data_IF_494885858173
#
_entry.id   IF_494885858173
#
_cell.length_a   1.000
_cell.length_b   1.000
_cell.length_c   1.000
_cell.angle_alpha   90.00
_cell.angle_beta   90.00
_cell.angle_gamma   90.00
#
_symmetry.space_group_name_H-M   'P 1'
#
loop_
_entity.id
_entity.type
_entity.pdbx_description
1 polymer ?
#
# COMPACT_ATOMS: atom_id res chain seq x y z
N UNK A 1 34.85 50.42 29.82
CA UNK A 1 34.29 49.05 30.30
C UNK A 1 33.04 48.53 29.34
N UNK A 2 33.57 47.89 28.41
CA UNK A 2 33.27 46.86 28.26
C UNK A 2 32.17 46.11 29.68
N UNK A 3 30.95 45.40 28.42
CA UNK A 3 30.78 44.15 28.05
C UNK A 3 29.97 43.66 28.02
N UNK A 4 29.63 42.77 26.46
CA UNK A 4 28.53 41.95 26.62
C UNK A 4 27.45 42.16 27.01
N UNK A 5 26.07 41.78 26.52
CA UNK A 5 25.67 41.07 25.76
C UNK A 5 24.15 40.22 26.04
N UNK A 6 23.46 39.99 25.33
CA UNK A 6 22.46 38.95 25.57
C UNK A 6 21.63 38.99 24.80
N UNK A 7 21.51 37.88 24.02
CA UNK A 7 20.74 37.92 22.44
C UNK A 7 20.03 37.13 23.18
N UNK A 8 18.87 37.79 23.49
CA UNK A 8 17.84 36.97 23.61
C UNK A 8 16.94 36.47 22.39
N UNK A 9 17.00 35.03 22.12
CA UNK A 9 16.73 33.78 21.59
C UNK A 9 15.42 33.76 21.77
N UNK A 10 14.53 34.71 20.87
CA UNK A 10 13.29 34.45 20.97
C UNK A 10 12.58 33.05 20.30
N UNK A 11 11.48 32.29 20.80
CA UNK A 11 11.52 30.97 21.16
C UNK A 11 11.22 30.32 20.24
N UNK A 12 11.78 29.06 19.89
CA UNK A 12 12.60 28.06 18.49
C UNK A 12 10.71 27.17 18.61
N UNK A 13 9.91 28.36 17.36
CA UNK A 13 9.05 27.53 17.00
C UNK A 13 9.24 26.48 16.63
N UNK A 14 9.02 25.47 17.37
CA UNK A 14 8.77 24.23 17.06
C UNK A 14 7.61 23.72 15.68
N UNK A 15 8.01 23.83 14.83
CA UNK A 15 7.23 23.31 13.00
C UNK A 15 6.45 21.77 13.62
N UNK A 16 5.77 21.80 14.60
CA UNK A 16 5.16 20.93 14.54
C UNK A 16 3.97 20.89 13.31
N UNK A 17 4.66 19.63 12.53
CA UNK A 17 3.55 19.59 10.71
C UNK A 17 2.70 19.25 11.33
N UNK A 18 1.00 19.72 10.98
CA UNK A 18 -0.45 19.72 11.14
C UNK A 18 -0.39 18.10 10.30
N UNK A 19 0.08 17.42 9.95
CA UNK A 19 0.38 16.29 9.26
C UNK A 19 0.27 15.00 9.55
N UNK A 20 1.05 15.27 11.08
CA UNK A 20 1.72 13.76 11.67
C UNK A 20 0.45 14.06 12.88
N UNK A 21 -0.15 15.03 13.46
CA UNK A 21 -0.59 15.46 14.22
C UNK A 21 -2.31 14.68 14.13
N UNK A 22 -2.60 14.59 12.87
CA UNK A 22 -3.95 14.44 12.25
C UNK A 22 -3.75 12.77 11.58
N UNK A 23 -2.61 13.06 11.15
CA UNK A 23 -2.34 10.83 11.06
C UNK A 23 -2.61 10.46 12.46
N UNK A 24 -1.53 10.77 13.50
CA UNK A 24 -1.89 10.41 15.05
C UNK A 24 -3.62 10.11 15.41
N UNK A 25 -3.94 11.37 15.08
CA UNK A 25 -5.76 11.40 15.49
C UNK A 25 -6.47 10.38 15.05
N UNK A 26 -6.14 10.07 13.41
CA UNK A 26 -6.93 8.98 12.87
C UNK A 26 -6.90 7.80 13.16
N UNK A 27 -5.40 7.21 13.18
CA UNK A 27 -4.82 6.21 13.85
C UNK A 27 -5.13 5.99 15.62
N UNK A 28 -5.28 6.63 16.16
CA UNK A 28 -5.78 6.73 17.60
C UNK A 28 -7.35 6.33 17.66
N UNK A 29 -8.08 6.98 16.76
CA UNK A 29 -9.42 6.75 16.14
C UNK A 29 -9.87 5.52 16.01
N UNK A 30 -8.70 5.15 15.30
CA UNK A 30 -8.93 3.67 14.38
C UNK A 30 -8.36 2.16 15.53
N UNK A 31 -7.46 2.77 16.01
CA UNK A 31 -7.37 1.71 17.58
C UNK A 31 -8.47 1.71 18.53
N UNK A 32 -9.00 2.56 18.47
CA UNK A 32 -10.20 2.44 19.27
C UNK A 32 -11.57 1.93 18.87
N UNK A 33 -11.61 1.88 16.94
CA UNK A 33 -12.88 1.73 16.58
C UNK A 33 -12.70 -0.43 16.07
N UNK A 34 -11.34 -0.03 15.59
CA UNK A 34 -11.00 -1.38 14.94
C UNK A 34 -10.78 -2.71 15.64
N UNK A 35 -9.93 -2.31 17.05
CA UNK A 35 -9.32 -3.41 18.16
C UNK A 35 -8.44 -4.41 17.65
N UNK A 36 -8.31 -4.86 17.61
CA UNK A 36 -7.03 -6.20 17.19
C UNK A 36 -6.33 -5.95 15.58
N UNK A 37 -7.74 -5.69 14.89
CA UNK A 37 -7.79 -6.12 13.57
C UNK A 37 -7.02 -4.88 12.65
N UNK A 38 -6.80 -3.62 13.77
CA UNK A 38 -5.76 -2.17 13.15
C UNK A 38 -4.57 -2.71 12.71
N UNK A 39 -4.32 -3.68 13.50
CA UNK A 39 -2.66 -4.26 13.38
C UNK A 39 -2.50 -5.23 12.39
N UNK A 40 -2.98 -6.21 11.43
CA UNK A 40 -3.18 -6.80 10.62
C UNK A 40 -3.34 -5.84 9.22
N UNK A 41 -4.04 -5.05 9.07
CA UNK A 41 -4.43 -4.24 8.24
C UNK A 41 -3.11 -2.95 8.16
N UNK A 42 -2.61 -2.58 9.33
CA UNK A 42 -1.57 -2.09 9.42
C UNK A 42 -0.02 -2.46 8.42
N UNK A 43 -0.04 -3.89 8.80
CA UNK A 43 1.20 -4.76 8.28
C UNK A 43 0.58 -4.79 7.17
N UNK A 44 -0.29 -5.21 6.63
CA UNK A 44 -0.79 -5.47 5.13
C UNK A 44 -0.60 -4.36 4.55
N UNK A 45 -0.58 -3.37 4.87
CA UNK A 45 -0.72 -1.92 4.55
C UNK A 45 0.75 -1.52 3.83
N UNK A 46 1.74 -1.55 5.11
CA UNK A 46 3.49 -1.44 4.79
C UNK A 46 4.11 -2.67 3.98
N UNK A 47 3.46 -4.00 3.92
CA UNK A 47 4.05 -4.82 3.28
C UNK A 47 3.01 -4.36 1.84
N UNK A 48 2.34 -3.71 1.26
CA UNK A 48 1.45 -3.58 -0.55
C UNK A 48 2.62 -2.32 -0.52
N UNK A 49 2.40 -1.32 0.73
CA UNK A 49 3.80 -0.15 0.32
C UNK A 49 4.95 -0.05 0.14
N UNK A 50 5.76 -1.24 0.83
CA UNK A 50 7.17 -1.51 0.32
C UNK A 50 7.11 -2.16 -0.64
N UNK A 51 6.51 -3.12 -1.37
CA UNK A 51 6.30 -3.95 -2.69
C UNK A 51 5.76 -3.13 -3.34
N UNK A 52 5.12 -2.18 -3.41
CA UNK A 52 4.74 -0.94 -4.47
C UNK A 52 6.01 -0.09 -4.22
N UNK A 53 6.57 0.26 -3.81
CA UNK A 53 7.84 1.38 -4.01
C UNK A 53 9.41 0.58 -4.62
N UNK A 54 9.57 -0.60 -4.41
CA UNK A 54 10.31 -1.92 -5.08
C UNK A 54 9.94 -1.87 -6.25
N UNK A 55 8.91 -2.11 -6.75
CA UNK A 55 8.32 -2.36 -8.64
C UNK A 55 8.47 -1.04 -8.82
N UNK A 56 7.73 -0.08 -8.56
CA UNK A 56 7.68 1.13 -9.44
C UNK A 56 8.97 1.86 -8.95
N UNK A 57 10.13 1.69 -8.23
CA UNK A 57 11.52 2.60 -8.43
C UNK A 57 12.32 0.86 -9.36
N UNK A 58 12.20 -0.07 -9.79
CA UNK A 58 12.78 -0.74 -10.46
C UNK A 58 12.14 0.03 -11.86
N UNK A 59 11.02 -0.18 -11.81
CA UNK A 59 10.10 0.16 -13.37
C UNK A 59 10.82 1.69 -14.02
N UNK A 60 10.63 2.59 -12.73
CA UNK A 60 11.08 3.66 -12.79
C UNK A 60 13.00 4.18 -13.32
N UNK A 61 13.53 2.89 -12.82
CA UNK A 61 15.05 3.02 -13.24
C UNK A 61 15.05 2.46 -14.50
N UNK A 62 13.80 1.30 -15.20
CA UNK A 62 14.20 0.73 -16.01
C UNK A 62 13.76 1.32 -17.40
N UNK A 63 12.65 2.42 -17.17
CA UNK A 63 12.06 3.41 -18.64
C UNK A 63 13.42 4.25 -18.06
N UNK A 64 13.67 4.62 -17.45
CA UNK A 64 14.88 5.67 -17.53
C UNK A 64 16.34 5.24 -18.14
N UNK A 65 16.71 3.84 -17.89
CA UNK A 65 17.37 3.07 -18.56
C UNK A 65 17.67 2.35 -20.01
N UNK A 66 16.42 2.26 -20.15
CA UNK A 66 16.04 1.90 -21.71
C UNK A 66 17.09 0.78 -22.16
N UNK A 67 16.22 0.04 -22.76
CA UNK A 67 15.90 -1.53 -23.64
C UNK A 67 17.72 -1.99 -23.56
N UNK A 68 18.04 -2.12 -22.48
CA UNK A 68 19.75 -3.01 -22.08
C UNK A 68 19.27 -4.39 -22.02
N UNK A 69 18.68 -4.41 -20.91
CA UNK A 69 18.64 -6.01 -21.02
C UNK A 69 17.46 -6.94 -21.88
N UNK A 70 16.63 -6.03 -22.58
CA UNK A 70 16.47 -7.04 -23.85
C UNK A 70 17.39 -7.21 -24.81
N UNK A 71 18.39 -6.40 -24.91
CA UNK A 71 19.54 -6.93 -26.04
C UNK A 71 20.05 -8.38 -25.36
N UNK A 72 20.13 -8.63 -24.69
CA UNK A 72 21.48 -9.21 -23.20
C UNK A 72 20.78 -10.77 -23.67
N UNK A 73 19.21 -10.74 -23.18
CA UNK A 73 17.98 -11.94 -23.30
C UNK A 73 18.00 -12.51 -24.48
N UNK A 74 18.06 -11.59 -25.49
CA UNK A 74 18.08 -11.67 -27.20
C UNK A 74 19.62 -13.00 -27.41
N UNK A 75 20.48 -12.04 -26.98
CA UNK A 75 21.77 -12.54 -27.26
C UNK A 75 22.14 -14.05 -26.51
N UNK A 76 21.41 -14.30 -25.86
CA UNK A 76 21.61 -15.43 -24.60
C UNK A 76 20.38 -16.59 -25.57
N UNK A 77 19.43 -16.11 -26.05
CA UNK A 77 17.82 -17.03 -26.85
C UNK A 77 18.91 -17.11 -28.14
N UNK A 78 19.14 -16.43 -29.00
CA UNK A 78 20.23 -16.50 -30.06
C UNK A 78 21.11 -17.93 -29.74
N UNK A 79 21.66 -17.87 -29.00
CA UNK A 79 23.49 -18.85 -28.38
C UNK A 79 22.82 -20.11 -28.05
N UNK A 80 21.78 -20.04 -27.60
CA UNK A 80 21.19 -21.33 -27.39
C UNK A 80 21.22 -22.90 -28.30
N UNK A 81 21.76 -23.48 -27.87
CA UNK A 81 21.88 -24.73 -29.06
C UNK A 81 20.68 -25.15 -29.40
N UNK A 82 19.96 -25.50 -28.19
CA UNK A 82 18.45 -26.81 -28.26
C UNK A 82 17.38 -25.82 -28.13
N UNK A 83 15.94 -26.27 -28.47
CA UNK A 83 14.57 -25.58 -28.10
C UNK A 83 14.55 -25.88 -26.88
N UNK A 84 14.78 -27.04 -26.24
CA UNK A 84 14.56 -27.16 -24.73
C UNK A 84 15.46 -26.10 -23.28
N UNK A 85 16.25 -25.91 -24.08
CA UNK A 85 17.21 -24.92 -23.10
C UNK A 85 16.55 -23.01 -23.24
N UNK A 86 16.40 -23.30 -24.75
CA UNK A 86 15.75 -22.19 -24.87
C UNK A 86 14.32 -22.02 -23.88
N UNK A 87 13.69 -22.72 -23.92
CA UNK A 87 12.32 -23.02 -22.88
C UNK A 87 12.59 -22.68 -20.95
N UNK A 88 13.70 -23.21 -20.77
CA UNK A 88 14.16 -23.35 -19.39
C UNK A 88 14.67 -22.08 -19.41
N UNK A 89 15.57 -21.46 -20.31
CA UNK A 89 15.62 -19.85 -19.71
C UNK A 89 14.87 -18.97 -19.84
N UNK A 90 13.32 -18.86 -20.61
CA UNK A 90 12.13 -18.40 -20.30
C UNK A 90 11.40 -18.62 -19.12
N UNK A 91 11.24 -19.87 -19.09
CA UNK A 91 10.80 -20.04 -17.63
C UNK A 91 11.46 -19.51 -16.55
N UNK A 92 12.51 -19.87 -16.45
CA UNK A 92 13.29 -18.81 -15.23
C UNK A 92 13.11 -17.43 -15.41
N UNK A 93 12.85 -17.04 -16.33
CA UNK A 93 13.07 -15.33 -16.08
C UNK A 93 11.40 -14.89 -16.13
N UNK A 94 10.31 -15.67 -16.26
CA UNK A 94 8.99 -15.53 -15.67
C UNK A 94 8.68 -15.84 -14.19
N UNK A 95 9.43 -16.67 -13.62
CA UNK A 95 9.24 -16.56 -12.46
C UNK A 95 9.73 -15.73 -11.52
N UNK A 96 10.68 -15.39 -11.73
CA UNK A 96 11.60 -13.62 -11.18
C UNK A 96 11.01 -12.66 -11.64
N UNK A 97 10.08 -12.83 -12.54
CA UNK A 97 9.03 -11.39 -12.66
C UNK A 97 7.73 -11.45 -11.89
N UNK A 98 7.46 -12.74 -11.40
CA UNK A 98 6.46 -12.72 -10.55
C UNK A 98 6.87 -12.98 -9.20
N UNK A 99 7.65 -13.10 -9.02
CA UNK A 99 8.08 -12.77 -7.00
C UNK A 99 7.38 -12.22 -6.13
N UNK A 100 6.54 -11.09 -6.79
CA UNK A 100 5.75 -9.95 -5.64
C UNK A 100 4.49 -9.86 -6.32
N UNK A 101 3.89 -10.65 -7.28
CA UNK A 101 2.93 -10.88 -7.93
C UNK A 101 1.48 -11.37 -6.73
N UNK A 102 2.39 -12.52 -6.00
CA UNK A 102 1.33 -13.36 -5.33
C UNK A 102 0.93 -12.01 -4.27
N UNK A 103 1.56 -11.55 -3.44
CA UNK A 103 1.58 -10.77 -2.38
C UNK A 103 0.96 -9.84 -2.73
N UNK A 104 1.02 -9.04 -3.76
CA UNK A 104 -0.27 -8.02 -4.38
C UNK A 104 -1.54 -8.80 -4.52
N UNK A 105 -1.64 -9.85 -5.19
CA UNK A 105 -2.72 -10.43 -5.30
C UNK A 105 -3.44 -10.54 -3.74
N UNK A 106 -2.96 -11.45 -2.91
CA UNK A 106 -3.49 -11.56 -1.57
C UNK A 106 -3.67 -10.62 -0.84
N UNK A 107 -3.08 -9.30 -1.15
CA UNK A 107 -3.37 -8.05 -0.13
C UNK A 107 -4.50 -7.54 -1.41
N UNK A 108 -5.00 -8.01 -2.20
CA UNK A 108 -6.35 -7.40 -2.80
C UNK A 108 -7.33 -7.88 -2.15
N UNK A 109 -7.88 -9.25 -2.07
CA UNK A 109 -8.88 -10.46 -1.41
C UNK A 109 -8.73 -9.77 0.07
N UNK A 110 -7.41 -9.98 1.14
CA UNK A 110 -7.45 -10.12 2.19
C UNK A 110 -7.59 -8.34 2.72
N UNK A 111 -7.15 -7.36 2.40
CA UNK A 111 -7.42 -5.52 2.55
C UNK A 111 -9.17 -5.35 2.87
N UNK A 112 -9.83 -5.54 1.58
CA UNK A 112 -11.50 -5.67 1.86
C UNK A 112 -11.87 -6.13 3.31
N UNK A 113 -11.22 -7.84 3.17
CA UNK A 113 -12.13 -8.03 4.04
C UNK A 113 -11.41 -7.94 5.55
N UNK A 114 -10.32 -7.96 5.79
CA UNK A 114 -9.98 -6.86 6.96
C UNK A 114 -10.68 -5.71 7.38
N UNK A 115 -11.07 -4.85 6.46
CA UNK A 115 -12.04 -3.63 6.65
C UNK A 115 -13.07 -4.00 7.07
N UNK A 116 -14.00 -5.35 6.52
CA UNK A 116 -15.42 -5.62 6.92
C UNK A 116 -14.89 -6.07 8.26
N UNK A 117 -14.16 -6.70 8.55
CA UNK A 117 -14.15 -7.19 10.08
C UNK A 117 -14.45 -5.92 10.95
N UNK A 118 -13.43 -4.77 10.65
CA UNK A 118 -13.51 -3.87 11.44
C UNK A 118 -14.83 -3.36 11.28
N UNK A 119 -15.40 -2.77 10.65
CA UNK A 119 -17.01 -2.28 10.37
C UNK A 119 -17.61 -3.07 11.20
N UNK A 120 -17.77 -4.55 11.27
CA UNK A 120 -18.35 -5.49 12.01
C UNK A 120 -18.30 -5.39 13.63
N UNK A 121 -16.69 -5.07 13.85
CA UNK A 121 -16.66 -4.69 15.33
C UNK A 121 -16.95 -3.55 15.66
N UNK A 122 -16.92 -2.48 14.78
CA UNK A 122 -17.23 -1.09 15.12
C UNK A 122 -18.59 -0.83 15.23
N UNK A 123 -19.18 -1.65 14.80
CA UNK A 123 -20.55 -1.51 14.75
C UNK A 123 -20.98 -2.30 15.88
N UNK A 124 -20.96 -3.24 16.60
CA UNK A 124 -20.83 -3.93 17.38
C UNK A 124 -21.19 -3.46 18.84
N UNK A 125 -19.57 -2.39 18.59
CA UNK A 125 -19.32 -1.49 19.74
C UNK A 125 -20.43 -0.56 19.93
N UNK A 126 -20.83 0.26 18.70
CA UNK A 126 -21.67 1.12 18.86
C UNK A 126 -22.98 0.71 19.42
N UNK A 127 -23.51 -0.56 19.05
CA UNK A 127 -24.86 -1.43 19.66
C UNK A 127 -24.69 -1.10 20.91
N UNK A 128 -23.55 -1.61 21.51
CA UNK A 128 -23.37 -2.12 23.13
C UNK A 128 -23.50 -0.50 23.67
N UNK A 129 -22.87 0.70 22.80
CA UNK A 129 -23.32 2.04 23.49
C UNK A 129 -24.72 2.91 24.20
N UNK A 130 -25.57 2.24 23.02
CA UNK A 130 -27.06 2.32 22.62
C UNK A 130 -27.99 1.41 23.37
N UNK A 131 -27.51 1.03 24.16
CA UNK A 131 -27.98 -0.29 25.38
C UNK A 131 -29.30 -0.71 24.93
N UNK A 132 -30.24 -1.15 26.37
CA UNK A 132 -31.22 -2.21 25.65
C UNK A 132 -32.31 -1.18 25.11
N UNK A 133 -31.99 0.24 25.23
CA UNK A 133 -33.61 1.13 24.41
C UNK A 133 -33.07 1.65 23.24
N UNK A 134 -32.06 1.49 22.48
CA UNK A 134 -31.45 2.10 21.43
C UNK A 134 -32.27 3.36 20.95
N UNK A 135 -31.83 4.09 21.94
CA UNK A 135 -32.03 5.42 21.85
C UNK A 135 -30.72 6.29 21.97
N UNK A 136 -30.57 6.96 20.96
CA UNK A 136 -29.37 8.22 20.89
C UNK A 136 -29.31 9.18 21.88
N UNK A 137 -28.53 9.43 22.50
CA UNK A 137 -28.18 10.22 23.50
C UNK A 137 -28.61 11.76 23.08
N UNK A 138 -29.18 12.72 23.39
CA UNK A 138 -29.82 13.92 22.54
C UNK A 138 -28.67 14.80 23.34
N UNK A 139 -28.15 15.42 21.96
CA UNK A 139 -26.74 16.11 21.88
C UNK A 139 -25.77 15.43 21.10
N UNK A 140 -25.41 14.12 21.15
CA UNK A 140 -24.84 12.74 21.01
C UNK A 140 -23.75 13.56 19.14
N UNK A 141 -23.04 13.36 19.28
CA UNK A 141 -21.99 14.38 17.77
C UNK A 141 -22.49 13.04 16.64
N UNK A 142 -23.26 13.02 15.30
CA UNK A 142 -23.17 11.68 14.74
C UNK A 142 -22.64 11.79 13.96
N UNK A 143 -21.09 12.48 13.66
CA UNK A 143 -19.39 12.37 13.34
C UNK A 143 -19.41 11.10 13.90
N UNK A 144 -19.11 10.84 15.14
CA UNK A 144 -18.47 9.47 15.67
C UNK A 144 -19.15 8.18 15.27
N UNK A 145 -20.28 7.95 14.93
CA UNK A 145 -20.87 7.40 14.79
C UNK A 145 -20.60 6.66 12.96
N UNK A 146 -20.23 7.72 12.33
CA UNK A 146 -19.29 7.79 11.00
C UNK A 146 -17.79 7.01 10.75
N UNK A 147 -17.35 7.00 12.43
CA UNK A 147 -15.95 6.43 12.39
C UNK A 147 -15.77 4.97 12.14
N UNK A 148 -16.76 4.30 12.30
CA UNK A 148 -17.34 2.57 12.13
C UNK A 148 -17.05 2.37 10.48
N UNK A 149 -16.81 3.27 9.87
CA UNK A 149 -16.55 3.23 8.22
C UNK A 149 -15.37 3.41 7.86
N UNK A 150 -14.59 3.66 8.58
CA UNK A 150 -13.00 3.57 7.88
C UNK A 150 -12.42 3.07 7.51
N UNK A 151 -12.61 1.48 8.66
CA UNK A 151 -11.82 0.45 8.27
C UNK A 151 -12.00 0.00 6.85
N UNK A 152 -13.09 -0.23 6.48
CA UNK A 152 -13.59 -0.42 4.78
C UNK A 152 -12.97 0.46 4.13
N UNK A 153 -12.98 1.58 4.27
CA UNK A 153 -12.81 3.07 3.35
C UNK A 153 -10.97 2.81 3.36
N UNK A 154 -10.58 2.73 4.08
CA UNK A 154 -8.80 1.79 4.01
C UNK A 154 -8.60 0.83 3.84
N UNK A 155 -9.50 -0.07 3.90
CA UNK A 155 -9.22 -1.79 3.24
C UNK A 155 -9.37 -1.26 1.71
N UNK A 156 -10.80 -0.77 1.63
CA UNK A 156 -10.93 -0.42 0.02
C UNK A 156 -9.61 0.28 -0.77
N UNK A 157 -9.51 0.89 0.19
CA UNK A 157 -8.04 2.52 -0.11
C UNK A 157 -6.70 1.48 -0.88
N UNK A 158 -6.38 0.32 -0.31
CA UNK A 158 -5.08 -0.14 -0.18
C UNK A 158 -5.28 -1.61 -1.09
N UNK A 159 -6.26 -1.88 -1.37
CA UNK A 159 -6.89 -2.92 -2.44
C UNK A 159 -6.98 -2.09 -3.71
N UNK A 160 -7.12 -0.61 -3.96
CA UNK A 160 -7.55 -0.20 -4.94
C UNK A 160 -5.71 0.37 -5.40
N UNK A 161 -4.75 0.32 -4.59
CA UNK A 161 -3.69 0.79 -4.68
C UNK A 161 -2.87 -0.55 -5.11
N UNK A 162 -3.39 -1.40 -4.24
CA UNK A 162 -2.46 -3.09 -4.49
C UNK A 162 -2.89 -3.51 -6.05
N UNK A 163 -4.24 -3.41 -6.87
CA UNK A 163 -4.94 -3.98 -7.93
C UNK A 163 -4.47 -3.03 -8.74
N UNK A 164 -4.35 -1.54 -8.76
CA UNK A 164 -3.35 -0.62 -9.98
C UNK A 164 -2.05 -0.89 -9.96
N UNK A 165 -1.21 -1.58 -8.88
CA UNK A 165 0.21 -2.01 -9.21
C UNK A 165 0.26 -3.31 -9.82
N UNK A 166 -0.63 -3.62 -9.18
CA UNK A 166 -0.39 -5.29 -10.42
C UNK A 166 -1.09 -4.91 -11.78
N UNK A 167 -1.95 -4.41 -11.98
CA UNK A 167 -2.49 -3.92 -13.50
C UNK A 167 -1.57 -3.24 -14.07
N UNK A 168 -0.27 -2.33 -13.45
CA UNK A 168 0.94 -1.68 -14.20
C UNK A 168 1.97 -2.81 -14.38
N UNK A 169 1.93 -3.50 -13.40
CA UNK A 169 3.08 -5.09 -13.55
C UNK A 169 2.55 -5.73 -14.99
N UNK A 170 1.61 -5.67 -14.59
CA UNK A 170 0.80 -7.33 -15.77
C UNK A 170 0.67 -6.14 -17.32
N UNK A 171 0.28 -5.38 -17.37
CA UNK A 171 0.22 -4.37 -18.62
C UNK A 171 1.99 -4.49 -19.51
N UNK A 172 2.35 -4.11 -18.41
CA UNK A 172 3.95 -3.66 -19.15
C UNK A 172 4.96 -5.10 -19.27
N UNK A 173 4.16 -6.02 -18.69
CA UNK A 173 4.70 -8.03 -18.95
C UNK A 173 4.24 -8.09 -20.03
N UNK A 174 2.61 -7.52 -20.77
CA UNK A 174 1.79 -8.03 -21.74
C UNK A 174 2.70 -6.98 -23.25
N UNK A 175 2.75 -5.94 -22.64
CA UNK A 175 3.53 -5.11 -23.69
C UNK A 175 4.54 -5.44 -24.25
N UNK A 176 5.42 -6.27 -23.73
CA UNK A 176 6.73 -6.63 -23.61
C UNK A 176 6.35 -8.13 -24.60
N UNK A 177 6.03 -9.00 -24.28
CA UNK A 177 5.42 -10.08 -25.19
C UNK A 177 4.78 -9.84 -26.95
N UNK A 178 4.28 -8.51 -26.69
CA UNK A 178 3.78 -8.18 -28.04
C UNK A 178 4.75 -7.44 -28.64
N UNK A 179 5.61 -7.00 -28.33
CA UNK A 179 6.91 -6.34 -29.00
C UNK A 179 8.16 -7.28 -29.43
N UNK A 180 7.56 -8.62 -28.45
CA UNK A 180 8.48 -10.08 -28.75
C UNK A 180 7.97 -10.85 -30.40
N UNK A 181 6.92 -10.64 -30.31
CA UNK A 181 5.77 -11.37 -31.26
C UNK A 181 5.36 -10.85 -32.79
N UNK A 182 5.75 -9.69 -32.87
CA UNK A 182 6.14 -9.04 -34.06
C UNK A 182 7.50 -8.39 -34.31
N UNK A 183 8.07 -9.02 -35.28
CA UNK A 183 9.49 -8.67 -36.18
C UNK A 183 9.38 -7.73 -36.50
#
# INVERSE_FOLDING_TARGET
MSSRGDTGGGPKRSISSPHSARAMASFLSLWKACGPVAVPLLVLSVAVFTVGFDRCAFWWRWFARGRRSWRQLRTALAQAPSAELRLQFLDDCDHQMTWGEPLLQAAVVLAPLLGLIGTTAGLMAVLKQLGSQLLLPPGAPLAGYGDVLLPTLLGLQITFVAMALLLLNQGLRRWQLRHCANP
#
